data_IF_256795034862
#
_entry.id   IF_256795034862
#
_cell.length_a   1.000
_cell.length_b   1.000
_cell.length_c   1.000
_cell.angle_alpha   90.00
_cell.angle_beta   90.00
_cell.angle_gamma   90.00
#
_symmetry.space_group_name_H-M   'P 1'
#
loop_
_entity.id
_entity.type
_entity.pdbx_description
1 polymer ?
#
# COMPACT_ATOMS: atom_id res chain seq x y z
N UNK A 1 -4.94 30.10 -21.96
CA UNK A 1 -3.57 29.50 -22.54
C UNK A 1 -4.22 27.67 -22.33
N UNK A 2 -3.75 27.75 -20.74
CA UNK A 2 -3.75 25.90 -20.53
C UNK A 2 -5.02 24.98 -20.89
N UNK A 3 -5.82 25.93 -20.44
CA UNK A 3 -7.14 24.98 -21.27
C UNK A 3 -7.93 24.88 -22.29
N UNK A 4 -6.94 26.20 -23.44
CA UNK A 4 -7.42 25.83 -24.50
C UNK A 4 -6.49 24.95 -25.69
N UNK A 5 -5.28 24.61 -24.64
CA UNK A 5 -4.09 23.67 -25.27
C UNK A 5 -4.62 22.10 -24.68
N UNK A 6 -5.43 22.17 -23.31
CA UNK A 6 -5.76 20.91 -23.62
C UNK A 6 -6.72 20.69 -24.14
N UNK A 7 -8.02 21.01 -24.45
CA UNK A 7 -9.02 21.20 -25.56
C UNK A 7 -8.60 21.10 -26.55
N UNK A 8 -7.51 21.55 -27.21
CA UNK A 8 -7.19 21.44 -28.61
C UNK A 8 -6.51 19.73 -28.93
N UNK A 9 -5.70 19.46 -27.25
CA UNK A 9 -4.86 17.95 -27.39
C UNK A 9 -6.07 16.91 -27.72
N UNK A 10 -6.98 17.27 -26.77
CA UNK A 10 -8.34 16.03 -27.05
C UNK A 10 -8.74 16.07 -28.35
N UNK A 11 -9.15 17.36 -28.90
CA UNK A 11 -9.41 17.15 -30.13
C UNK A 11 -8.95 16.05 -31.43
N UNK A 12 -7.21 16.71 -31.23
CA UNK A 12 -6.36 15.83 -32.02
C UNK A 12 -6.58 14.07 -31.49
N UNK A 13 -6.60 13.86 -30.55
CA UNK A 13 -6.42 12.29 -29.94
C UNK A 13 -7.43 11.92 -30.52
N UNK A 14 -8.91 12.59 -30.45
CA UNK A 14 -10.05 12.03 -30.91
C UNK A 14 -9.93 11.80 -32.57
N UNK A 15 -9.53 12.69 -33.23
CA UNK A 15 -9.38 12.74 -34.76
C UNK A 15 -8.32 11.73 -35.15
N UNK A 16 -7.30 11.44 -34.55
CA UNK A 16 -6.04 10.38 -34.48
C UNK A 16 -6.44 8.78 -34.34
N UNK A 17 -7.24 8.63 -32.56
CA UNK A 17 -7.48 7.47 -32.50
C UNK A 17 -9.60 6.93 -32.78
N UNK A 18 -10.57 7.84 -33.01
CA UNK A 18 -11.41 7.43 -32.70
C UNK A 18 -11.95 6.92 -31.59
N UNK A 19 -11.08 7.75 -30.30
CA UNK A 19 -11.90 7.27 -29.43
C UNK A 19 -11.48 8.49 -28.30
N UNK A 20 -12.65 8.08 -27.31
CA UNK A 20 -12.59 9.25 -25.82
C UNK A 20 -11.79 10.21 -25.71
N UNK A 21 -11.06 11.21 -25.65
CA UNK A 21 -10.09 11.75 -24.69
C UNK A 21 -10.16 11.63 -23.39
N UNK A 22 -10.99 11.36 -22.83
CA UNK A 22 -11.48 11.29 -21.09
C UNK A 22 -12.07 9.76 -20.63
N UNK A 23 -11.50 9.13 -19.76
CA UNK A 23 -12.35 8.37 -18.96
C UNK A 23 -13.03 8.29 -18.51
N UNK A 24 -14.32 7.22 -18.59
CA UNK A 24 -15.06 7.73 -17.53
C UNK A 24 -15.34 7.63 -16.02
N UNK A 25 -15.88 8.96 -15.38
CA UNK A 25 -15.64 8.70 -13.66
C UNK A 25 -16.38 7.81 -12.94
N UNK A 26 -15.18 6.88 -12.32
CA UNK A 26 -15.54 5.28 -11.70
C UNK A 26 -15.59 4.23 -12.25
N UNK A 27 -14.73 4.40 -13.64
CA UNK A 27 -14.65 3.06 -13.95
C UNK A 27 -13.89 2.35 -13.46
N UNK A 28 -14.00 0.91 -13.61
CA UNK A 28 -13.21 0.15 -12.44
C UNK A 28 -11.36 -0.26 -13.01
N UNK A 29 -11.36 0.29 -13.46
CA UNK A 29 -10.42 -0.14 -14.88
C UNK A 29 -8.20 1.02 -14.45
N UNK A 30 -8.87 2.22 -14.35
CA UNK A 30 -7.03 2.95 -14.17
C UNK A 30 -7.64 4.51 -13.20
N UNK A 31 -6.95 4.99 -12.74
CA UNK A 31 -6.57 6.62 -12.46
C UNK A 31 -5.86 7.01 -13.09
N UNK A 32 -6.24 8.21 -13.54
CA UNK A 32 -5.73 9.47 -14.24
C UNK A 32 -6.81 9.04 -15.61
N UNK A 33 -7.94 10.09 -15.51
CA UNK A 33 -8.95 9.89 -16.28
C UNK A 33 -8.85 10.76 -18.17
N UNK A 34 -7.65 11.52 -17.58
CA UNK A 34 -6.99 12.64 -18.73
C UNK A 34 -6.06 12.18 -19.26
N UNK A 35 -5.91 13.11 -21.04
CA UNK A 35 -4.54 12.60 -21.62
C UNK A 35 -3.50 12.88 -20.63
N UNK A 36 -3.47 13.85 -19.95
CA UNK A 36 -2.17 14.43 -19.55
C UNK A 36 -2.10 14.31 -17.78
N UNK A 37 -1.32 14.04 -17.24
CA UNK A 37 -1.00 14.17 -15.63
C UNK A 37 0.04 14.92 -15.45
N UNK A 38 -0.29 15.78 -14.27
CA UNK A 38 1.31 17.12 -14.36
C UNK A 38 1.77 16.21 -12.78
N UNK A 39 2.92 16.00 -12.62
CA UNK A 39 3.77 15.84 -11.03
C UNK A 39 4.81 16.77 -11.50
N UNK A 40 5.33 17.49 -10.00
CA UNK A 40 6.22 18.49 -9.66
C UNK A 40 7.14 18.00 -8.25
N UNK A 41 8.00 18.48 -8.98
CA UNK A 41 9.45 18.26 -7.62
C UNK A 41 9.45 19.97 -6.73
N UNK A 42 9.25 19.29 -5.34
CA UNK A 42 9.52 20.93 -4.85
C UNK A 42 10.74 20.95 -4.77
N UNK A 43 11.38 22.33 -4.87
CA UNK A 43 12.67 22.96 -4.61
C UNK A 43 13.15 22.63 -3.08
N UNK A 44 13.39 21.52 -2.80
CA UNK A 44 13.74 21.35 -0.92
C UNK A 44 14.59 20.31 -1.24
N UNK A 45 14.91 20.46 -0.26
CA UNK A 45 16.54 19.00 -0.24
C UNK A 45 16.38 18.95 1.73
N UNK A 46 16.14 17.95 1.51
CA UNK A 46 16.12 17.28 3.42
C UNK A 46 17.34 16.07 3.18
N UNK A 47 17.99 16.28 4.55
CA UNK A 47 18.73 15.23 4.90
C UNK A 47 18.90 15.09 6.34
N UNK A 48 18.89 13.50 6.45
CA UNK A 48 18.90 13.49 7.48
C UNK A 48 19.51 12.73 8.35
N UNK A 49 19.64 12.82 10.06
CA UNK A 49 21.03 12.77 10.51
C UNK A 49 20.51 11.13 11.14
N UNK A 50 21.98 10.32 11.47
CA UNK A 50 21.73 9.22 12.01
C UNK A 50 20.67 9.03 13.12
N UNK A 51 20.38 9.29 13.95
CA UNK A 51 19.15 9.69 15.04
C UNK A 51 17.79 9.37 14.56
N UNK A 52 17.58 9.94 13.38
CA UNK A 52 15.97 9.40 12.56
C UNK A 52 16.08 7.90 11.96
N UNK A 53 17.32 8.31 11.38
CA UNK A 53 17.71 6.59 10.96
C UNK A 53 17.51 5.55 12.32
N UNK A 54 18.48 5.98 12.99
CA UNK A 54 17.75 5.03 14.88
C UNK A 54 16.46 4.55 15.08
N UNK A 55 15.71 5.85 14.87
CA UNK A 55 14.17 6.06 15.33
C UNK A 55 13.65 4.78 14.22
N UNK A 56 14.12 4.71 13.16
CA UNK A 56 13.20 4.12 12.08
C UNK A 56 14.13 2.02 12.58
N UNK A 57 14.96 1.51 13.53
CA UNK A 57 15.40 0.56 13.94
C UNK A 57 13.56 -0.47 13.94
N UNK A 58 12.54 0.22 14.69
CA UNK A 58 11.62 -0.78 15.21
C UNK A 58 11.16 -1.29 13.72
N UNK A 59 11.24 -0.53 12.94
CA UNK A 59 11.08 -1.46 11.29
C UNK A 59 11.50 -3.32 11.16
N UNK A 60 11.89 -3.40 11.56
CA UNK A 60 12.75 -4.75 11.67
C UNK A 60 11.81 -5.70 12.10
N UNK A 61 11.01 -5.42 13.43
CA UNK A 61 9.63 -5.99 14.02
C UNK A 61 8.78 -6.19 12.79
N UNK A 62 8.74 -5.22 12.29
CA UNK A 62 7.47 -5.15 10.88
C UNK A 62 8.08 -6.07 9.79
N UNK A 63 9.48 -5.90 9.81
CA UNK A 63 9.59 -6.42 8.44
C UNK A 63 9.87 -8.16 8.70
N UNK A 64 10.18 -8.36 9.75
CA UNK A 64 10.40 -10.09 10.62
C UNK A 64 8.65 -10.17 10.91
N UNK A 65 7.81 -9.96 11.30
CA UNK A 65 6.30 -10.38 10.32
C UNK A 65 5.75 -10.08 9.71
N UNK A 66 6.18 -9.30 8.69
CA UNK A 66 5.61 -9.22 7.27
C UNK A 66 6.57 -10.29 6.28
N UNK A 67 8.03 -10.61 6.28
CA UNK A 67 8.18 -11.82 6.21
C UNK A 67 7.61 -13.51 6.74
N UNK A 68 7.00 -13.07 7.82
CA UNK A 68 6.30 -14.41 7.72
C UNK A 68 4.81 -14.46 7.19
N UNK A 69 4.50 -13.52 6.78
CA UNK A 69 3.14 -13.21 6.41
C UNK A 69 3.20 -13.65 5.24
N UNK A 70 4.14 -12.94 4.05
CA UNK A 70 4.32 -13.42 2.91
C UNK A 70 4.99 -14.98 2.51
N UNK A 71 6.00 -15.38 3.39
CA UNK A 71 5.94 -16.56 3.36
C UNK A 71 4.84 -17.65 3.03
N UNK A 72 3.67 -17.89 4.77
CA UNK A 72 2.92 -18.31 4.51
C UNK A 72 1.98 -18.23 3.28
N UNK A 73 1.73 -17.40 2.85
CA UNK A 73 0.54 -16.79 1.56
C UNK A 73 1.65 -17.63 0.21
N UNK A 74 2.51 -17.36 0.41
CA UNK A 74 3.57 -18.09 -0.59
C UNK A 74 3.65 -19.23 -0.47
N UNK A 75 3.74 -19.86 0.58
CA UNK A 75 3.76 -21.66 0.73
C UNK A 75 2.25 -22.26 0.62
N UNK A 76 1.12 -21.59 0.73
CA UNK A 76 -0.10 -21.65 0.51
C UNK A 76 -0.84 -21.67 -0.81
N UNK A 77 -0.23 -21.14 -1.45
CA UNK A 77 -0.20 -20.73 -2.87
C UNK A 77 0.39 -21.48 -3.93
N UNK A 78 1.71 -22.14 -3.25
CA UNK A 78 2.68 -22.90 -3.74
C UNK A 78 2.00 -24.43 -3.84
N UNK A 79 1.72 -24.49 -2.61
CA UNK A 79 0.98 -26.13 -2.40
C UNK A 79 -0.09 -26.24 -3.57
N UNK A 80 -1.09 -25.75 -3.99
CA UNK A 80 -2.41 -25.54 -4.51
C UNK A 80 -2.01 -25.24 -5.97
N UNK A 81 -0.53 -24.17 -5.90
CA UNK A 81 -0.13 -24.65 -7.61
C UNK A 81 0.38 -25.79 -8.06
N UNK A 82 0.87 -26.51 -6.98
CA UNK A 82 1.71 -27.92 -7.34
C UNK A 82 0.96 -28.78 -7.72
N UNK A 83 -0.45 -28.93 -7.08
CA UNK A 83 -1.54 -29.55 -7.58
C UNK A 83 -2.06 -29.61 -9.08
N UNK A 84 -2.42 -27.81 -9.26
CA UNK A 84 -2.76 -27.58 -10.36
C UNK A 84 -1.20 -28.40 -11.62
N UNK A 85 -0.53 -27.79 -11.41
CA UNK A 85 0.96 -28.68 -11.99
C UNK A 85 0.72 -30.24 -12.07
N UNK A 86 0.42 -30.93 -11.50
CA UNK A 86 0.33 -32.33 -11.44
C UNK A 86 -0.90 -32.96 -12.46
N UNK A 87 -2.20 -32.40 -11.47
CA UNK A 87 -3.14 -32.39 -12.67
C UNK A 87 -3.09 -32.21 -14.03
N UNK A 88 -2.62 -31.56 -14.41
CA UNK A 88 -2.39 -30.65 -16.10
C UNK A 88 -1.37 -31.42 -16.63
N UNK A 89 -0.10 -32.20 -16.14
CA UNK A 89 1.05 -32.69 -16.45
C UNK A 89 0.40 -34.43 -17.15
N UNK A 90 -0.53 -34.35 -15.72
CA UNK A 90 -1.08 -36.02 -15.65
C UNK A 90 -2.06 -35.84 -16.92
N UNK A 91 -2.65 -35.49 -17.18
CA UNK A 91 -3.72 -35.18 -18.67
C UNK A 91 -3.05 -35.02 -20.07
N UNK A 92 -1.42 -34.19 -19.85
CA UNK A 92 -0.84 -33.84 -21.14
C UNK A 92 -0.27 -34.99 -21.70
N UNK A 93 0.38 -35.72 -20.21
CA UNK A 93 1.82 -36.79 -20.37
C UNK A 93 3.31 -36.81 -21.16
N UNK A 94 3.27 -34.83 -20.26
CA UNK A 94 4.31 -33.93 -21.40
C UNK A 94 4.59 -32.70 -19.80
N UNK A 95 5.11 -31.98 -20.66
CA UNK A 95 5.54 -30.30 -20.35
C UNK A 95 4.29 -29.74 -19.95
N UNK A 96 3.76 -28.84 -19.31
CA UNK A 96 2.65 -28.03 -19.15
C UNK A 96 3.21 -26.79 -19.67
N UNK A 97 2.77 -25.84 -20.76
CA UNK A 97 2.62 -24.79 -20.91
C UNK A 97 2.65 -23.55 -20.08
N UNK A 98 3.17 -22.68 -19.93
CA UNK A 98 2.82 -21.36 -18.86
C UNK A 98 1.53 -20.79 -19.07
N UNK A 99 1.45 -20.75 -20.16
CA UNK A 99 -0.42 -20.23 -20.40
C UNK A 99 -1.42 -21.01 -19.75
N UNK A 100 -1.30 -22.53 -20.01
CA UNK A 100 -2.06 -23.48 -19.34
C UNK A 100 -2.27 -23.88 -18.30
N UNK A 101 -1.49 -23.75 -17.43
CA UNK A 101 -0.78 -23.54 -15.79
C UNK A 101 -1.40 -22.20 -15.25
N UNK A 102 -1.12 -21.20 -15.76
CA UNK A 102 -1.33 -19.59 -14.92
C UNK A 102 -3.62 -19.76 -15.62
N UNK A 103 -3.99 -20.26 -16.74
CA UNK A 103 -5.57 -19.97 -16.89
C UNK A 103 -5.92 -21.33 -15.21
N UNK A 104 -5.29 -22.34 -15.66
CA UNK A 104 -6.31 -23.59 -14.54
C UNK A 104 -5.55 -22.76 -12.93
N UNK A 105 -4.80 -22.10 -12.98
CA UNK A 105 -4.24 -21.52 -11.41
C UNK A 105 -5.19 -20.12 -11.11
N UNK A 106 -5.53 -19.51 -12.12
CA UNK A 106 -6.96 -18.87 -11.32
C UNK A 106 -7.82 -18.77 -9.93
N UNK A 107 -8.67 -19.98 -10.04
CA UNK A 107 -9.29 -20.24 -8.77
C UNK A 107 -8.31 -19.81 -7.96
N UNK A 108 -7.16 -20.24 -7.76
CA UNK A 108 -6.28 -20.42 -6.81
C UNK A 108 -6.10 -18.70 -6.43
N UNK A 109 -5.65 -18.41 -7.18
CA UNK A 109 -5.30 -16.98 -6.95
C UNK A 109 -6.68 -15.71 -6.85
N UNK A 110 -7.57 -15.93 -7.13
CA UNK A 110 -8.71 -14.83 -7.08
C UNK A 110 -9.66 -15.51 -6.18
N UNK A 111 -10.18 -17.03 -5.34
CA UNK A 111 -10.77 -17.21 -4.57
C UNK A 111 -10.17 -18.08 -3.55
N UNK A 112 -9.26 -19.35 -3.42
CA UNK A 112 -8.69 -19.25 -2.18
C UNK A 112 -7.47 -18.51 -1.68
N UNK A 113 -6.75 -17.61 -2.49
CA UNK A 113 -5.53 -17.14 -1.73
C UNK A 113 -6.19 -15.87 -1.36
N UNK A 114 -8.01 -15.10 -1.75
CA UNK A 114 -7.89 -14.34 -0.84
C UNK A 114 -8.56 -14.48 0.18
N UNK A 115 -8.80 -15.46 0.42
CA UNK A 115 -10.01 -16.35 1.79
C UNK A 115 -8.82 -16.96 2.53
N UNK A 116 -7.05 -17.30 2.39
CA UNK A 116 -6.00 -17.61 3.36
C UNK A 116 -5.66 -16.24 3.65
N UNK A 117 -5.35 -15.16 2.57
CA UNK A 117 -4.90 -13.88 2.72
C UNK A 117 -5.58 -13.23 4.21
N UNK A 118 -6.93 -13.47 4.36
CA UNK A 118 -7.61 -13.15 5.02
C UNK A 118 -7.46 -14.23 6.33
N UNK A 119 -7.47 -15.42 6.73
CA UNK A 119 -7.19 -15.73 7.36
C UNK A 119 -5.93 -15.17 8.44
N UNK A 120 -5.02 -15.26 7.56
CA UNK A 120 -3.58 -14.82 7.99
C UNK A 120 -3.64 -13.34 8.47
N UNK A 121 -4.00 -12.56 7.52
CA UNK A 121 -4.70 -11.47 8.51
C UNK A 121 -5.19 -11.61 10.16
N UNK A 122 -6.04 -12.19 10.61
CA UNK A 122 -7.11 -12.70 11.65
C UNK A 122 -5.27 -13.53 12.44
N UNK A 123 -4.64 -14.19 12.13
CA UNK A 123 -3.60 -15.10 12.69
C UNK A 123 -2.68 -13.70 13.08
N UNK A 124 -2.63 -12.94 12.39
CA UNK A 124 -1.09 -11.75 12.55
C UNK A 124 -2.14 -10.93 13.59
N UNK A 125 -3.49 -10.53 13.46
CA UNK A 125 -3.85 -9.92 14.80
C UNK A 125 -3.33 -10.28 15.95
N UNK A 126 -3.50 -11.65 16.05
CA UNK A 126 -3.84 -12.25 16.96
C UNK A 126 -2.04 -12.37 17.92
N UNK A 127 -1.43 -12.26 17.22
CA UNK A 127 0.02 -12.18 16.89
C UNK A 127 0.65 -11.25 17.97
N UNK A 128 0.67 -10.00 17.36
CA UNK A 128 0.39 -8.47 17.38
C UNK A 128 -0.35 -8.43 18.58
N UNK A 129 -1.27 -8.56 19.02
CA UNK A 129 -2.32 -8.43 20.04
C UNK A 129 -1.75 -9.10 21.66
N UNK A 130 -1.20 -10.15 21.60
CA UNK A 130 -0.29 -10.74 22.36
C UNK A 130 0.63 -10.19 22.65
N UNK A 131 1.53 -10.33 21.91
CA UNK A 131 3.58 -9.71 22.32
C UNK A 131 2.64 -8.43 22.64
N UNK A 132 1.80 -7.19 22.17
CA UNK A 132 1.56 -5.84 22.84
C UNK A 132 0.89 -6.02 24.24
N UNK A 133 0.24 -7.21 24.48
CA UNK A 133 -0.60 -7.47 25.47
C UNK A 133 -1.81 -6.27 25.78
N UNK A 134 -2.53 -6.22 24.52
CA UNK A 134 -3.69 -5.35 24.20
C UNK A 134 -4.64 -5.21 25.03
N UNK A 135 -5.09 -6.73 25.68
CA UNK A 135 -5.75 -6.65 26.52
C UNK A 135 -5.90 -6.66 27.67
N UNK A 136 -4.31 -6.12 28.40
CA UNK A 136 -4.71 -5.87 29.74
C UNK A 136 -4.35 -4.26 30.01
N UNK A 137 -4.22 -3.46 28.75
CA UNK A 137 -3.71 -2.18 28.74
C UNK A 137 -5.26 -1.49 28.42
N UNK A 138 -5.01 -0.65 28.90
CA UNK A 138 -6.22 0.65 29.27
C UNK A 138 -5.35 1.64 28.22
N UNK A 139 -6.15 2.48 26.99
CA UNK A 139 -5.14 3.40 26.10
C UNK A 139 -4.13 2.93 25.62
N UNK A 140 -3.76 4.27 25.24
CA UNK A 140 -2.53 4.35 24.11
C UNK A 140 -1.35 3.87 24.63
N UNK A 141 -0.53 2.75 24.02
CA UNK A 141 0.70 1.60 23.93
C UNK A 141 1.76 2.14 23.57
N UNK A 142 2.95 2.44 25.08
CA UNK A 142 4.22 2.86 24.35
C UNK A 142 4.83 1.63 24.90
N UNK A 143 6.08 0.83 23.85
CA UNK A 143 7.04 0.00 24.61
C UNK A 143 8.28 0.34 23.83
N UNK A 144 9.12 -0.82 24.59
CA UNK A 144 10.77 -0.66 23.84
C UNK A 144 10.44 -1.61 22.81
N UNK A 145 11.49 -1.48 21.63
CA UNK A 145 11.66 -2.30 20.50
C UNK A 145 12.30 -3.59 21.44
N UNK A 146 12.82 -3.31 21.95
CA UNK A 146 13.96 -4.36 23.01
C UNK A 146 13.07 -5.59 23.89
N UNK A 147 12.12 -4.91 24.38
CA UNK A 147 11.13 -5.86 25.54
C UNK A 147 10.10 -6.38 24.36
N UNK A 148 10.09 -6.37 23.47
CA UNK A 148 9.12 -7.06 22.49
C UNK A 148 10.13 -7.90 21.11
N UNK A 149 10.97 -7.66 21.29
CA UNK A 149 11.87 -8.37 20.07
C UNK A 149 11.99 -9.72 19.94
N UNK A 150 12.16 -10.38 21.25
CA UNK A 150 12.17 -11.42 21.64
C UNK A 150 11.05 -12.41 21.12
N UNK A 151 9.55 -11.70 21.54
CA UNK A 151 8.62 -12.50 21.63
C UNK A 151 8.02 -12.39 19.77
N UNK A 152 8.10 -11.07 19.12
CA UNK A 152 8.27 -10.82 17.96
C UNK A 152 9.31 -12.21 17.19
N UNK A 153 10.00 -12.63 17.35
CA UNK A 153 11.30 -13.52 16.87
C UNK A 153 10.56 -14.96 16.83
N UNK A 154 10.14 -14.91 17.98
CA UNK A 154 9.55 -16.48 18.98
C UNK A 154 8.25 -16.45 17.63
N UNK A 155 7.57 -15.04 17.56
CA UNK A 155 5.82 -15.78 17.05
C UNK A 155 6.09 -15.43 15.82
N UNK A 156 7.21 -15.36 15.05
CA UNK A 156 7.32 -15.02 13.68
C UNK A 156 8.32 -15.83 12.50
N UNK A 157 9.30 -16.55 13.30
CA UNK A 157 10.21 -17.19 12.76
C UNK A 157 10.34 -18.15 11.41
N UNK A 158 9.74 -18.30 10.18
CA UNK A 158 9.93 -19.32 9.57
C UNK A 158 9.32 -18.08 8.55
N UNK A 159 10.39 -18.54 7.56
CA UNK A 159 10.15 -18.03 6.06
C UNK A 159 10.77 -18.87 4.80
N UNK A 160 10.07 -20.14 4.90
CA UNK A 160 10.71 -21.07 3.99
C UNK A 160 10.32 -20.53 2.46
N UNK A 161 9.47 -19.88 2.03
CA UNK A 161 9.33 -19.77 0.43
C UNK A 161 9.08 -18.05 0.46
N UNK A 162 8.73 -17.45 -0.44
CA UNK A 162 8.86 -16.30 -1.25
C UNK A 162 8.62 -15.89 -2.52
N UNK A 163 8.43 -14.58 -3.22
CA UNK A 163 8.81 -14.11 -4.26
C UNK A 163 9.64 -13.25 -4.08
N UNK A 164 10.19 -12.83 -5.31
CA UNK A 164 11.62 -11.79 -5.66
C UNK A 164 11.23 -10.60 -4.96
N UNK A 165 9.92 -9.75 -4.99
CA UNK A 165 8.97 -8.78 -4.47
C UNK A 165 9.02 -8.56 -3.18
N UNK A 166 8.78 -9.80 -2.21
CA UNK A 166 8.21 -9.95 -1.11
C UNK A 166 9.63 -9.34 0.07
N UNK A 167 10.69 -9.40 -0.18
CA UNK A 167 11.80 -8.94 0.20
C UNK A 167 11.21 -7.04 0.78
N UNK A 168 10.94 -6.65 0.25
CA UNK A 168 10.73 -5.34 0.05
C UNK A 168 9.76 -5.24 0.87
N UNK A 169 9.99 -4.28 1.99
CA UNK A 169 9.25 -3.50 2.63
C UNK A 169 9.40 -1.84 2.53
N UNK A 170 8.32 -1.21 2.22
CA UNK A 170 8.34 -0.05 1.86
C UNK A 170 7.58 1.33 2.82
N UNK A 171 7.72 1.39 3.65
CA UNK A 171 7.08 2.34 4.73
C UNK A 171 6.77 3.88 4.35
N UNK A 172 5.88 4.36 4.52
CA UNK A 172 5.53 5.75 4.01
C UNK A 172 5.63 5.93 5.49
N UNK A 173 6.86 7.25 6.07
CA UNK A 173 7.22 7.98 7.17
C UNK A 173 7.05 9.07 7.44
N UNK A 174 6.01 9.52 8.47
CA UNK A 174 6.13 11.03 8.66
C UNK A 174 7.20 11.33 9.84
N UNK A 175 7.42 12.28 9.64
CA UNK A 175 8.89 13.14 11.39
C UNK A 175 7.18 13.87 11.44
N UNK A 176 7.11 13.99 13.17
CA UNK A 176 6.45 15.20 13.98
C UNK A 176 7.78 15.68 14.77
N UNK A 177 8.11 16.59 14.66
CA UNK A 177 8.49 17.39 15.32
C UNK A 177 8.12 19.20 15.28
N UNK A 178 8.25 20.26 16.27
CA UNK A 178 8.17 21.42 16.20
C UNK A 178 9.56 22.20 15.43
N UNK A 179 9.59 22.12 13.85
CA UNK A 179 10.26 22.29 13.05
C UNK A 179 11.66 21.34 13.23
N UNK A 180 12.55 21.91 12.43
CA UNK A 180 14.25 21.22 12.16
C UNK A 180 15.03 21.46 13.66
N UNK A 181 15.18 21.79 14.09
CA UNK A 181 15.84 22.75 15.73
C UNK A 181 15.35 21.44 16.64
N UNK A 182 13.84 21.34 16.46
CA UNK A 182 13.21 20.34 18.13
C UNK A 182 13.91 18.76 17.10
N UNK A 183 14.18 18.51 16.07
CA UNK A 183 14.52 17.17 15.47
C UNK A 183 15.94 17.46 15.76
N UNK A 184 17.19 18.23 15.56
CA UNK A 184 18.20 18.47 15.93
C UNK A 184 18.54 17.53 17.84
N UNK A 185 17.60 18.33 18.20
CA UNK A 185 18.43 17.76 20.16
C UNK A 185 17.22 16.99 19.99
N UNK A 186 16.84 15.97 19.49
CA UNK A 186 16.14 14.80 19.39
C UNK A 186 14.38 14.97 20.05
N UNK A 187 13.90 15.77 19.52
CA UNK A 187 12.63 16.08 20.36
C UNK A 187 12.09 15.85 19.01
N UNK A 188 11.51 14.53 18.75
CA UNK A 188 10.78 14.24 17.59
C UNK A 188 10.16 12.73 17.88
N UNK A 189 9.04 12.41 16.92
CA UNK A 189 8.63 11.15 16.81
C UNK A 189 8.32 10.54 15.53
N UNK A 190 8.19 9.48 14.83
CA UNK A 190 8.01 9.06 13.42
C UNK A 190 6.64 8.55 13.53
N UNK A 191 6.15 8.24 12.11
CA UNK A 191 4.50 8.33 12.54
C UNK A 191 4.46 6.77 11.42
N UNK A 192 4.40 6.04 10.97
CA UNK A 192 3.73 5.08 10.14
C UNK A 192 2.40 5.69 9.39
N UNK A 193 2.91 6.07 8.31
CA UNK A 193 1.48 6.50 7.52
C UNK A 193 0.80 5.35 6.79
N UNK A 194 1.48 4.69 6.04
CA UNK A 194 1.34 3.36 5.44
C UNK A 194 2.25 2.80 5.46
N UNK A 195 2.40 1.24 4.95
CA UNK A 195 3.33 0.43 4.86
C UNK A 195 2.68 -0.60 3.77
N UNK A 196 3.64 -0.65 2.58
CA UNK A 196 3.20 -1.71 1.51
C UNK A 196 4.57 -2.87 1.41
N UNK A 197 4.00 -3.65 1.64
CA UNK A 197 4.72 -5.09 1.81
C UNK A 197 5.03 -5.63 0.06
N UNK A 198 5.53 -6.22 0.08
CA UNK A 198 6.48 -7.04 -1.34
C UNK A 198 5.95 -6.34 -2.39
N UNK A 199 6.62 -5.18 -2.18
CA UNK A 199 6.84 -4.11 -3.46
C UNK A 199 7.96 -2.85 -3.03
N UNK A 200 8.47 -2.54 -4.00
CA UNK A 200 9.86 -1.17 -3.67
C UNK A 200 9.05 -0.41 -4.57
N UNK A 201 8.34 0.34 -3.70
CA UNK A 201 7.52 1.65 -4.46
C UNK A 201 8.26 3.05 -5.01
N UNK A 202 9.48 3.07 -4.69
CA UNK A 202 10.65 4.09 -5.36
C UNK A 202 10.61 3.98 -6.91
N UNK A 203 9.84 2.33 -7.35
CA UNK A 203 10.36 1.51 -8.33
C UNK A 203 9.09 2.41 -9.33
N UNK A 204 8.08 2.69 -8.55
CA UNK A 204 7.38 3.40 -9.56
C UNK A 204 7.79 4.58 -10.81
N UNK A 205 6.97 4.62 -11.62
CA UNK A 205 7.47 5.74 -12.90
C UNK A 205 7.85 6.98 -12.19
N UNK A 206 6.85 7.30 -11.67
CA UNK A 206 6.59 9.12 -10.69
C UNK A 206 7.75 8.67 -10.29
N UNK A 207 8.59 8.24 -9.59
CA UNK A 207 9.98 8.69 -8.52
C UNK A 207 11.00 8.05 -9.54
N UNK A 208 10.93 7.27 -10.55
CA UNK A 208 12.31 7.42 -11.01
C UNK A 208 12.80 8.53 -12.12
N UNK A 209 11.58 8.41 -12.96
CA UNK A 209 11.99 9.28 -13.91
C UNK A 209 11.82 10.90 -13.36
N UNK A 210 11.58 11.14 -12.30
CA UNK A 210 11.84 12.66 -11.83
C UNK A 210 12.82 12.15 -10.47
N UNK A 211 13.97 11.19 -10.28
CA UNK A 211 14.88 11.09 -9.60
C UNK A 211 16.25 11.94 -10.21
N UNK A 212 16.66 12.68 -9.38
CA UNK A 212 17.96 13.36 -10.03
C UNK A 212 18.85 12.65 -10.52
N UNK A 213 19.35 10.98 -9.99
CA UNK A 213 20.24 10.60 -10.14
C UNK A 213 19.89 8.64 -10.51
N UNK A 214 18.45 8.83 -11.44
CA UNK A 214 17.63 7.67 -11.71
C UNK A 214 19.08 5.87 -11.87
N UNK A 215 19.68 6.45 -12.46
CA UNK A 215 21.20 5.27 -12.30
C UNK A 215 21.39 4.75 -11.00
N UNK A 216 21.46 5.50 -9.60
CA UNK A 216 21.59 5.20 -8.56
C UNK A 216 20.79 3.91 -8.13
N UNK A 217 18.84 4.44 -8.55
CA UNK A 217 17.70 3.10 -8.02
C UNK A 217 18.23 1.86 -9.08
N UNK A 218 18.46 2.12 -10.33
CA UNK A 218 19.31 1.02 -10.73
C UNK A 218 20.32 0.00 -10.61
N UNK A 219 21.10 0.92 -9.69
CA UNK A 219 22.72 0.10 -9.15
C UNK A 219 22.34 -0.36 -7.92
N UNK A 220 21.00 0.38 -6.75
CA UNK A 220 20.81 -0.40 -6.02
C UNK A 220 19.95 -2.09 -6.09
N UNK A 221 18.86 -1.57 -7.06
CA UNK A 221 17.75 -2.67 -7.44
C UNK A 221 18.66 -3.92 -8.09
N UNK A 222 20.24 -3.30 -8.61
CA UNK A 222 21.21 -4.68 -8.99
C UNK A 222 21.64 -5.11 -7.54
N UNK A 223 22.03 -4.30 -6.92
CA UNK A 223 22.23 -4.84 -5.58
C UNK A 223 21.35 -6.39 -4.56
N UNK A 224 19.85 -5.44 -4.42
CA UNK A 224 19.27 -6.46 -4.14
C UNK A 224 18.92 -7.70 -5.37
N UNK A 225 19.23 -7.89 -6.20
CA UNK A 225 19.00 -8.63 -7.48
C UNK A 225 19.86 -8.94 -8.32
N UNK A 226 21.14 -9.68 -7.75
CA UNK A 226 22.10 -10.08 -8.19
C UNK A 226 21.79 -10.73 -9.77
N UNK A 227 20.85 -11.12 -9.52
CA UNK A 227 20.14 -12.30 -11.11
C UNK A 227 19.45 -11.41 -11.59
N UNK A 228 19.08 -12.18 -13.12
CA UNK A 228 18.10 -11.61 -13.40
C UNK A 228 16.73 -11.88 -13.13
N UNK A 229 15.45 -10.97 -13.28
CA UNK A 229 14.44 -11.24 -12.50
C UNK A 229 13.49 -11.75 -13.74
N UNK A 230 12.13 -12.62 -12.81
CA UNK A 230 11.05 -13.18 -13.67
C UNK A 230 9.43 -11.54 -13.98
N UNK A 231 9.92 -10.86 -14.52
CA UNK A 231 8.24 -10.20 -14.21
C UNK A 231 7.02 -10.44 -15.02
N UNK A 232 5.94 -10.29 -14.23
CA UNK A 232 4.25 -10.63 -15.00
C UNK A 232 4.76 -8.85 -15.87
N UNK A 233 4.26 -9.15 -17.01
CA UNK A 233 4.16 -7.94 -18.22
C UNK A 233 2.84 -7.61 -17.67
N UNK A 234 3.09 -6.16 -16.98
CA UNK A 234 1.57 -5.62 -16.86
C UNK A 234 0.92 -4.72 -17.59
N UNK A 235 -0.87 -5.37 -18.11
CA UNK A 235 -1.31 -4.58 -18.96
C UNK A 235 -1.71 -3.14 -19.13
N UNK A 236 -1.63 -2.09 -20.33
CA UNK A 236 -1.56 -0.81 -19.84
C UNK A 236 -2.81 -0.08 -19.08
N UNK A 237 -3.71 -1.15 -19.17
CA UNK A 237 -5.24 -1.17 -17.93
C UNK A 237 -5.03 -2.26 -17.41
N UNK A 238 -5.83 -2.06 -16.05
CA UNK A 238 -5.88 -2.56 -14.91
C UNK A 238 -6.90 -2.77 -13.96
N UNK A 239 -7.59 -3.63 -13.42
CA UNK A 239 -8.51 -3.60 -12.22
C UNK A 239 -7.52 -2.63 -10.82
N UNK A 240 -6.64 -3.48 -10.96
CA UNK A 240 -5.71 -2.93 -9.88
C UNK A 240 -5.15 -1.55 -9.97
N UNK A 241 -5.94 -0.95 -10.37
CA UNK A 241 -5.60 0.69 -10.43
C UNK A 241 -4.27 1.03 -11.00
N UNK A 242 -3.34 0.43 -12.10
CA UNK A 242 -2.34 0.39 -12.25
C UNK A 242 -2.46 2.23 -13.72
N UNK A 243 -1.69 2.84 -13.67
CA UNK A 243 -1.75 3.61 -14.75
C UNK A 243 0.23 4.48 -14.64
N UNK A 244 -0.20 4.93 -15.64
CA UNK A 244 1.15 5.23 -16.64
C UNK A 244 2.10 5.87 -15.21
N UNK A 245 1.46 6.96 -14.52
CA UNK A 245 1.97 7.12 -13.25
C UNK A 245 2.91 6.74 -12.06
N UNK A 246 2.36 5.07 -12.01
CA UNK A 246 2.39 4.14 -10.84
C UNK A 246 3.09 2.86 -12.02
N UNK A 247 3.16 2.46 -12.75
CA UNK A 247 4.16 1.56 -13.65
C UNK A 247 4.85 1.48 -12.64
N UNK A 248 5.55 0.01 -12.61
CA UNK A 248 6.89 0.14 -12.24
C UNK A 248 8.04 -0.31 -13.25
N UNK A 249 8.87 0.94 -13.44
CA UNK A 249 10.26 1.43 -13.96
C UNK A 249 11.22 0.95 -13.62
N UNK A 250 11.84 0.16 -13.00
CA UNK A 250 13.08 -0.39 -12.21
C UNK A 250 12.93 -1.30 -12.70
N UNK A 251 13.14 -1.23 -14.17
CA UNK A 251 13.16 -2.98 -14.94
C UNK A 251 14.46 -2.75 -15.73
N UNK A 252 15.53 -3.78 -15.45
CA UNK A 252 16.59 -3.63 -15.91
C UNK A 252 16.48 -4.27 -17.24
N UNK A 253 17.78 -4.18 -18.10
CA UNK A 253 18.00 -5.01 -19.44
C UNK A 253 18.34 -6.12 -19.29
N UNK A 254 18.95 -6.98 -18.03
CA UNK A 254 18.55 -8.24 -17.91
C UNK A 254 17.94 -9.12 -17.71
N UNK A 255 16.48 -8.28 -16.80
CA UNK A 255 14.75 -8.43 -16.32
C UNK A 255 14.32 -9.13 -17.53
N UNK A 256 13.58 -10.17 -16.88
CA UNK A 256 12.38 -10.74 -18.16
C UNK A 256 11.06 -10.54 -18.16
N UNK A 257 10.50 -10.28 -19.02
CA UNK A 257 8.85 -9.89 -19.03
C UNK A 257 8.39 -10.98 -19.44
N UNK A 258 7.32 -11.73 -18.49
CA UNK A 258 6.31 -12.67 -19.02
C UNK A 258 4.85 -12.58 -19.77
N UNK A 259 4.57 -12.13 -20.57
CA UNK A 259 2.92 -11.74 -21.00
C UNK A 259 1.99 -13.19 -20.72
N UNK A 260 1.18 -12.87 -19.72
CA UNK A 260 0.02 -13.70 -19.20
C UNK A 260 -1.08 -13.62 -20.18
N UNK A 261 -1.37 -12.20 -20.25
CA UNK A 261 -3.03 -12.15 -20.75
C UNK A 261 -2.32 -11.39 -22.18
N UNK A 262 -2.04 -9.84 -22.01
CA UNK A 262 -1.98 -9.27 -22.98
C UNK A 262 -0.35 -8.86 -23.41
N UNK A 263 0.32 -9.00 -24.88
CA UNK A 263 1.47 -8.58 -25.05
C UNK A 263 1.79 -7.29 -25.73
N UNK A 264 1.15 -5.94 -24.31
CA UNK A 264 1.70 -4.71 -24.40
C UNK A 264 3.10 -4.13 -24.77
N UNK A 265 3.85 -4.83 -24.43
CA UNK A 265 5.24 -4.69 -24.32
C UNK A 265 5.88 -3.42 -25.02
N UNK A 266 7.26 -2.69 -25.05
CA UNK A 266 7.85 -2.61 -26.23
C UNK A 266 7.80 -3.84 -26.77
N UNK A 267 8.03 -3.38 -28.13
CA UNK A 267 7.96 -4.11 -29.44
C UNK A 267 9.65 -4.50 -29.40
N UNK A 268 10.47 -3.41 -29.27
CA UNK A 268 11.67 -3.37 -29.30
C UNK A 268 12.57 -4.01 -27.89
N UNK A 269 11.97 -4.29 -26.88
CA UNK A 269 12.24 -4.92 -25.54
C UNK A 269 12.67 -6.24 -25.85
N UNK A 270 13.83 -6.81 -25.68
CA UNK A 270 14.35 -7.99 -25.46
C UNK A 270 13.83 -9.13 -24.78
N UNK A 271 13.99 -9.82 -24.49
CA UNK A 271 13.33 -11.03 -22.98
C UNK A 271 12.17 -10.54 -22.65
N UNK A 272 10.91 -10.42 -23.45
CA UNK A 272 9.77 -10.36 -23.46
C UNK A 272 9.06 -11.87 -23.88
N UNK A 273 8.72 -12.46 -23.12
CA UNK A 273 8.53 -14.08 -23.12
C UNK A 273 6.89 -14.10 -23.61
N UNK A 274 6.30 -14.68 -24.37
CA UNK A 274 4.27 -14.94 -24.85
C UNK A 274 4.84 -16.43 -23.38
N UNK A 275 3.51 -16.40 -22.65
CA UNK A 275 3.39 -17.37 -21.78
C UNK A 275 3.32 -18.68 -22.43
N UNK A 276 2.74 -18.55 -23.71
CA UNK A 276 2.60 -20.33 -24.59
C UNK A 276 3.91 -20.54 -25.05
N UNK A 277 4.87 -20.01 -24.68
CA UNK A 277 6.63 -20.36 -24.81
C UNK A 277 7.39 -20.95 -23.86
N UNK A 278 7.00 -20.83 -22.42
CA UNK A 278 7.56 -21.06 -21.26
C UNK A 278 7.02 -22.24 -20.58
N UNK A 279 7.97 -23.28 -20.25
CA UNK A 279 7.23 -24.33 -19.63
C UNK A 279 7.33 -24.65 -18.37
N UNK A 280 6.44 -24.94 -17.17
CA UNK A 280 6.17 -25.16 -15.82
C UNK A 280 6.57 -26.74 -15.97
N UNK A 281 7.44 -26.88 -14.58
CA UNK A 281 8.11 -28.67 -15.05
C UNK A 281 8.91 -28.15 -13.53
N UNK A 282 8.67 -29.55 -12.75
CA UNK A 282 9.77 -29.98 -11.79
C UNK A 282 11.24 -29.79 -12.20
N UNK A 283 12.04 -29.34 -11.09
CA UNK A 283 13.21 -29.44 -11.29
C UNK A 283 13.58 -29.43 -10.08
N UNK A 284 14.80 -30.47 -9.55
CA UNK A 284 15.02 -30.74 -8.32
C UNK A 284 14.07 -30.53 -6.87
N UNK A 285 12.96 -31.09 -7.39
CA UNK A 285 11.93 -31.27 -6.24
C UNK A 285 10.44 -29.77 -6.12
N UNK A 286 11.45 -29.04 -6.97
CA UNK A 286 10.41 -27.73 -7.26
C UNK A 286 9.58 -27.16 -8.43
N UNK A 287 8.92 -26.90 -8.54
CA UNK A 287 7.95 -26.45 -9.56
C UNK A 287 8.69 -24.94 -10.05
N UNK A 288 9.29 -25.04 -11.65
CA UNK A 288 9.91 -24.32 -12.20
C UNK A 288 9.44 -23.18 -12.91
N UNK A 289 9.32 -22.41 -13.91
CA UNK A 289 9.57 -21.94 -15.40
C UNK A 289 10.78 -21.82 -15.97
N UNK A 290 10.66 -22.22 -16.99
CA UNK A 290 11.79 -22.33 -17.98
C UNK A 290 11.47 -21.42 -19.51
N UNK A 291 11.97 -20.62 -19.48
CA UNK A 291 12.06 -19.77 -20.75
C UNK A 291 12.60 -20.59 -21.93
N UNK A 292 12.18 -20.09 -22.90
CA UNK A 292 13.03 -20.73 -24.59
C UNK A 292 14.37 -20.87 -24.46
N UNK A 293 15.25 -19.56 -23.52
CA UNK A 293 16.19 -19.44 -23.98
C UNK A 293 17.05 -20.39 -22.68
N UNK A 294 16.46 -21.21 -22.38
CA UNK A 294 16.85 -21.82 -21.08
C UNK A 294 17.05 -21.68 -19.83
N UNK A 295 16.61 -19.98 -19.74
CA UNK A 295 16.47 -19.30 -18.40
C UNK A 295 16.03 -19.82 -17.39
N UNK A 296 15.88 -20.17 -15.93
CA UNK A 296 14.91 -20.63 -15.19
C UNK A 296 14.77 -19.61 -13.58
N UNK A 297 13.13 -19.91 -13.57
CA UNK A 297 12.97 -19.39 -12.34
C UNK A 297 11.85 -19.84 -11.50
N UNK A 298 11.70 -19.88 -10.08
CA UNK A 298 10.58 -19.94 -9.58
C UNK A 298 9.45 -19.53 -10.00
N UNK A 299 8.41 -20.74 -9.78
CA UNK A 299 7.20 -20.45 -10.43
C UNK A 299 6.30 -18.97 -9.26
N UNK A 300 6.56 -19.07 -8.48
CA UNK A 300 6.03 -17.74 -7.80
C UNK A 300 6.51 -16.52 -8.50
N UNK A 301 7.11 -16.31 -9.08
CA UNK A 301 7.46 -15.11 -9.89
C UNK A 301 6.21 -14.76 -10.96
N UNK A 302 5.78 -15.62 -11.32
CA UNK A 302 4.64 -15.83 -12.13
C UNK A 302 3.30 -14.96 -11.82
N UNK A 303 3.19 -15.61 -9.98
CA UNK A 303 2.41 -14.91 -9.19
C UNK A 303 2.73 -13.91 -8.49
N UNK A 304 3.42 -13.10 -8.37
CA UNK A 304 4.17 -12.18 -8.16
C UNK A 304 3.06 -10.82 -7.65
N UNK A 305 2.73 -10.45 -8.75
CA UNK A 305 1.72 -9.30 -9.08
C UNK A 305 0.88 -9.45 -8.20
N UNK A 306 -0.08 -10.45 -8.38
CA UNK A 306 -1.43 -11.26 -7.70
C UNK A 306 -1.13 -11.29 -6.37
N UNK A 307 0.14 -11.57 -5.77
CA UNK A 307 0.36 -12.09 -4.48
C UNK A 307 1.15 -10.71 -3.68
N UNK A 308 1.53 -10.11 -4.49
CA UNK A 308 1.37 -8.44 -3.88
C UNK A 308 0.52 -7.55 -3.84
N UNK A 309 -0.72 -7.93 -4.50
CA UNK A 309 -2.22 -6.70 -4.44
C UNK A 309 -2.93 -7.83 -3.23
N UNK A 310 -2.21 -9.29 -3.04
CA UNK A 310 -2.94 -9.93 -2.01
C UNK A 310 -2.47 -9.15 -0.61
N UNK A 311 -1.07 -9.07 -0.32
CA UNK A 311 -0.87 -9.10 0.84
C UNK A 311 -0.27 -7.38 1.08
N UNK A 312 -0.24 -6.52 -0.27
CA UNK A 312 0.23 -5.06 0.32
C UNK A 312 -0.42 -4.40 1.55
N UNK A 313 -1.57 -4.73 1.51
CA UNK A 313 -1.94 -3.79 3.02
C UNK A 313 -2.74 -4.60 3.82
N UNK A 314 -2.06 -5.60 4.23
CA UNK A 314 -2.04 -6.93 5.44
C UNK A 314 -1.46 -6.91 6.85
N UNK A 315 -0.25 -5.49 6.26
CA UNK A 315 0.59 -5.57 7.21
C UNK A 315 -0.11 -4.11 8.38
N UNK A 316 -1.46 -4.82 8.87
CA UNK A 316 -2.29 -4.15 9.51
C UNK A 316 -1.71 -4.79 11.19
N UNK A 317 -1.54 -3.87 12.27
CA UNK A 317 -1.27 -4.61 13.45
C UNK A 317 -2.99 -4.50 14.47
N UNK A 318 -3.32 -3.99 14.26
CA UNK A 318 -4.54 -4.03 15.19
C UNK A 318 -5.89 -4.36 14.00
N UNK A 319 -6.74 -5.27 14.43
CA UNK A 319 -8.10 -5.50 14.57
C UNK A 319 -8.85 -4.07 14.19
N UNK A 320 -9.97 -4.51 13.10
CA UNK A 320 -11.08 -3.66 13.16
C UNK A 320 -11.96 -3.36 15.14
N UNK A 321 -12.33 -2.29 15.48
CA UNK A 321 -12.52 -2.14 16.42
C UNK A 321 -13.24 -0.79 17.08
N UNK A 322 -14.35 -0.67 18.00
CA UNK A 322 -15.13 0.85 18.42
C UNK A 322 -14.06 1.65 18.84
N UNK A 323 -12.71 1.23 19.40
CA UNK A 323 -11.41 1.78 19.28
C UNK A 323 -10.39 1.29 19.48
N UNK A 324 -9.31 1.37 19.23
CA UNK A 324 -7.80 1.45 18.78
C UNK A 324 -6.66 1.85 19.23
N UNK A 325 -5.97 1.66 20.25
CA UNK A 325 -4.66 2.86 20.75
C UNK A 325 -3.81 2.53 19.97
N UNK A 326 -3.61 4.50 20.36
CA UNK A 326 -2.03 4.44 19.59
C UNK A 326 -0.88 3.17 19.89
N UNK A 327 -0.30 2.52 18.94
CA UNK A 327 1.06 1.57 18.95
C UNK A 327 2.11 2.56 19.07
N UNK A 328 3.15 2.65 19.63
CA UNK A 328 4.47 3.65 20.02
C UNK A 328 5.50 2.42 19.93
N UNK A 329 6.08 2.21 19.54
CA UNK A 329 7.69 1.17 19.84
C UNK A 329 8.61 2.24 19.81
N UNK A 330 9.09 2.60 20.38
CA UNK A 330 10.65 3.27 20.82
C UNK A 330 9.77 4.95 20.76
N UNK A 331 10.57 5.60 19.40
CA UNK A 331 9.72 6.98 18.83
C UNK A 331 9.03 6.47 17.65
N UNK A 332 8.80 5.06 17.09
CA UNK A 332 7.80 5.03 16.27
C UNK A 332 6.53 4.69 16.41
N UNK A 333 5.68 5.40 15.66
CA UNK A 333 4.05 5.18 16.07
C UNK A 333 3.64 4.16 14.74
N UNK A 334 3.37 3.23 15.19
CA UNK A 334 2.89 1.95 14.21
C UNK A 334 1.77 2.08 14.14
N UNK A 335 0.90 2.66 14.82
CA UNK A 335 -0.52 2.55 14.51
C UNK A 335 -0.80 3.77 15.68
N UNK A 336 -1.47 4.78 14.68
CA UNK A 336 -2.63 5.86 14.83
C UNK A 336 -3.48 5.51 15.78
N UNK A 337 -4.25 6.36 16.85
CA UNK A 337 -5.47 6.26 17.58
C UNK A 337 -6.86 6.42 16.59
N UNK A 338 -7.41 5.34 16.87
CA UNK A 338 -8.50 5.10 16.31
C UNK A 338 -10.10 5.21 16.65
N UNK A 339 -10.72 5.73 16.55
CA UNK A 339 -12.70 5.65 16.94
C UNK A 339 -13.25 5.03 15.66
N UNK A 340 -14.37 4.11 16.30
CA UNK A 340 -15.24 3.84 15.20
C UNK A 340 -16.71 4.32 15.49
N UNK A 341 -17.34 4.92 14.74
CA UNK A 341 -18.89 5.50 15.71
C UNK A 341 -19.79 4.72 14.56
N UNK A 342 -21.57 4.51 14.70
CA UNK A 342 -22.23 4.23 13.68
C UNK A 342 -23.09 5.38 13.76
N UNK A 343 -22.93 5.67 11.95
CA UNK A 343 -23.59 6.80 11.76
C UNK A 343 -24.66 7.58 11.83
N UNK A 344 -25.50 6.68 11.94
CA UNK A 344 -26.90 7.02 12.92
C UNK A 344 -27.04 7.40 14.40
N UNK A 345 -25.50 6.74 15.17
CA UNK A 345 -25.39 7.21 16.85
C UNK A 345 -25.07 8.63 16.83
N UNK A 346 -24.97 9.33 16.08
CA UNK A 346 -24.44 10.78 15.50
C UNK A 346 -25.37 11.33 15.69
N UNK A 347 -26.33 11.78 16.60
CA UNK A 347 -27.22 12.83 17.07
C UNK A 347 -26.78 14.04 16.58
N UNK A 348 -25.58 14.74 16.94
CA UNK A 348 -25.03 15.72 17.32
C UNK A 348 -25.22 16.79 16.22
N UNK A 349 -25.15 15.69 14.66
CA UNK A 349 -25.39 16.08 13.20
C UNK A 349 -26.02 16.73 12.72
N UNK A 350 -27.31 15.97 13.41
CA UNK A 350 -28.49 16.13 12.83
C UNK A 350 -29.27 17.93 13.14
N UNK A 351 -29.09 18.19 13.28
CA UNK A 351 -29.22 19.90 13.87
C UNK A 351 -29.14 20.75 12.26
N UNK A 352 -30.52 21.05 12.02
CA UNK A 352 -30.58 22.17 10.85
C UNK A 352 -29.90 23.15 10.88
N UNK A 353 -29.93 23.73 11.99
CA UNK A 353 -29.46 25.43 12.39
C UNK A 353 -27.79 25.17 12.32
N UNK A 354 -26.94 25.82 11.42
CA UNK A 354 -25.46 25.79 11.74
C UNK A 354 -25.61 25.85 13.49
N UNK A 355 -25.44 26.81 14.20
CA UNK A 355 -24.58 27.40 15.54
C UNK A 355 -25.07 26.67 16.53
N UNK A 356 -26.60 25.93 16.49
CA UNK A 356 -26.62 24.65 17.61
C UNK A 356 -25.95 23.60 17.00
N UNK A 357 -26.09 23.12 15.45
CA UNK A 357 -25.39 21.82 15.25
C UNK A 357 -23.87 22.17 15.93
N UNK A 358 -22.73 23.23 15.38
CA UNK A 358 -21.68 23.59 15.71
C UNK A 358 -21.64 23.20 17.02
N UNK A 359 -22.10 24.12 17.78
CA UNK A 359 -22.07 22.98 19.65
C UNK A 359 -22.64 22.12 20.13
N UNK A 360 -23.66 21.51 19.38
CA UNK A 360 -23.80 20.20 19.83
C UNK A 360 -22.67 19.09 19.56
N UNK A 361 -22.12 19.50 18.28
CA UNK A 361 -20.84 18.58 17.99
C UNK A 361 -19.41 19.10 18.73
N UNK A 362 -19.59 20.03 19.14
CA UNK A 362 -18.13 20.24 19.62
C UNK A 362 -18.49 19.41 21.32
N UNK A 363 -19.71 19.92 21.95
CA UNK A 363 -20.15 18.71 23.18
C UNK A 363 -19.80 17.38 22.94
N UNK A 364 -20.25 17.16 21.80
CA UNK A 364 -20.01 15.09 21.60
C UNK A 364 -18.47 14.82 21.52
N UNK A 365 -17.42 15.83 20.67
CA UNK A 365 -16.17 16.18 20.56
C UNK A 365 -15.64 16.03 21.81
N UNK A 366 -15.75 16.81 22.97
CA UNK A 366 -15.68 17.29 23.57
C UNK A 366 -15.87 15.58 25.19
N UNK A 367 -17.53 15.44 25.02
CA UNK A 367 -17.56 13.76 25.65
C UNK A 367 -16.39 12.70 25.24
N UNK A 368 -16.54 12.65 23.90
CA UNK A 368 -15.77 11.62 22.97
C UNK A 368 -14.19 11.55 23.21
N UNK A 369 -13.67 12.26 23.77
CA UNK A 369 -12.12 12.53 24.31
C UNK A 369 -11.31 12.79 22.45
N UNK A 370 -12.00 13.04 21.62
CA UNK A 370 -11.16 13.21 20.20
C UNK A 370 -10.36 13.72 20.03
N UNK A 371 -9.08 14.08 19.82
CA UNK A 371 -8.57 15.12 19.39
C UNK A 371 -9.01 16.60 18.79
N UNK A 372 -8.61 17.48 18.44
CA UNK A 372 -8.69 18.34 17.67
C UNK A 372 -8.93 18.30 16.15
N UNK A 373 -7.90 17.90 15.65
CA UNK A 373 -7.53 17.47 14.16
C UNK A 373 -8.08 16.18 14.11
N UNK A 374 -8.37 15.54 12.74
CA UNK A 374 -8.59 14.26 12.80
C UNK A 374 -9.10 13.77 10.96
N UNK A 375 -8.51 12.80 10.63
CA UNK A 375 -8.94 12.28 9.36
C UNK A 375 -10.42 11.17 10.01
N UNK A 376 -11.00 11.48 9.08
CA UNK A 376 -12.44 10.76 9.00
C UNK A 376 -12.90 9.96 7.35
N UNK A 377 -12.90 8.80 7.80
CA UNK A 377 -13.83 8.05 7.07
C UNK A 377 -14.87 6.80 6.59
N UNK A 378 -15.16 6.55 5.55
CA UNK A 378 -16.50 5.98 5.46
C UNK A 378 -16.56 5.00 4.20
N UNK A 379 -17.27 4.25 3.82
CA UNK A 379 -17.89 3.58 2.94
C UNK A 379 -18.54 4.66 1.73
N UNK A 380 -19.08 5.60 2.15
CA UNK A 380 -19.88 6.70 1.40
C UNK A 380 -18.49 7.81 0.96
N UNK A 381 -17.76 7.99 1.66
CA UNK A 381 -16.66 8.80 1.55
C UNK A 381 -15.01 7.89 1.51
N UNK A 382 -14.61 6.90 0.80
CA UNK A 382 -13.73 6.22 1.13
C UNK A 382 -12.35 6.58 1.21
N UNK A 383 -12.02 7.86 0.36
CA UNK A 383 -10.43 8.89 0.36
C UNK A 383 -10.97 9.61 2.11
N UNK A 384 -9.91 9.45 3.03
CA UNK A 384 -9.93 10.23 3.89
C UNK A 384 -10.32 11.81 4.20
N UNK A 385 -10.88 12.71 4.85
CA UNK A 385 -10.59 14.16 4.87
C UNK A 385 -10.42 14.78 6.36
N UNK A 386 -9.32 16.06 6.08
CA UNK A 386 -9.18 16.36 7.58
C UNK A 386 -10.60 17.61 7.64
N UNK A 387 -10.72 16.98 9.57
CA UNK A 387 -11.44 17.53 10.57
C UNK A 387 -11.22 18.85 11.22
N UNK A 388 -11.02 20.01 11.48
CA UNK A 388 -11.07 21.01 12.20
C UNK A 388 -12.19 21.26 13.30
N UNK A 389 -12.24 20.16 14.46
CA UNK A 389 -13.76 20.39 15.24
C UNK A 389 -13.88 21.88 15.65
N UNK A 390 -12.87 22.99 15.52
CA UNK A 390 -12.70 24.24 16.12
C UNK A 390 -13.43 24.75 14.74
N UNK A 391 -13.75 24.51 13.64
CA UNK A 391 -13.86 25.59 12.49
C UNK A 391 -15.23 24.67 12.04
N UNK A 392 -16.31 25.78 11.90
CA UNK A 392 -17.52 25.72 11.66
C UNK A 392 -17.85 25.28 10.09
N UNK A 393 -16.90 25.85 9.22
CA UNK A 393 -16.90 24.82 7.94
C UNK A 393 -16.73 23.11 7.77
N UNK A 394 -15.64 22.40 8.40
CA UNK A 394 -15.46 21.06 8.61
C UNK A 394 -16.54 20.48 9.26
N UNK A 395 -16.85 21.31 10.60
CA UNK A 395 -17.95 20.53 11.11
C UNK A 395 -19.33 20.55 10.10
N UNK A 396 -19.26 20.82 9.46
CA UNK A 396 -20.88 21.43 8.54
C UNK A 396 -20.06 20.33 7.23
N UNK A 397 -19.17 20.22 7.09
CA UNK A 397 -18.58 19.24 5.96
C UNK A 397 -18.46 17.59 6.41
N UNK A 398 -18.17 17.62 7.64
CA UNK A 398 -17.99 16.03 8.84
C UNK A 398 -19.94 15.99 9.10
N UNK A 399 -20.62 16.90 9.26
CA UNK A 399 -22.12 16.89 9.50
C UNK A 399 -22.78 16.13 7.93
N UNK A 400 -22.33 16.49 7.28
CA UNK A 400 -23.00 16.10 5.62
C UNK A 400 -22.79 14.60 5.63
N UNK A 401 -21.49 14.55 5.31
CA UNK A 401 -21.07 13.12 5.28
C UNK A 401 -21.80 12.01 5.99
N UNK A 402 -21.74 12.23 7.34
CA UNK A 402 -22.58 11.61 8.57
C UNK A 402 -23.55 10.95 8.21
N UNK A 403 -24.55 12.39 7.49
CA UNK A 403 -25.67 12.25 7.14
C UNK A 403 -26.20 11.77 5.86
N UNK A 404 -25.16 11.72 5.01
CA UNK A 404 -24.95 10.93 3.87
C UNK A 404 -24.49 9.58 4.00
N UNK A 405 -24.01 8.93 4.87
CA UNK A 405 -23.55 7.30 4.99
C UNK A 405 -25.05 7.03 6.28
N UNK A 406 -25.86 8.11 6.99
CA UNK A 406 -26.68 7.42 7.85
C UNK A 406 -27.65 6.48 6.65
N UNK A 407 -28.24 7.77 5.66
CA UNK A 407 -28.90 7.48 4.93
C UNK A 407 -28.65 6.28 3.50
N UNK A 408 -27.69 6.16 3.34
CA UNK A 408 -27.40 5.24 2.16
C UNK A 408 -27.30 4.02 2.79
N UNK A 409 -26.78 3.80 4.18
CA UNK A 409 -26.37 2.61 5.09
C UNK A 409 -26.80 3.39 6.55
N UNK A 410 -27.80 2.27 6.89
CA UNK A 410 -27.78 2.80 8.55
C UNK A 410 -27.03 1.81 9.67
N UNK A 411 -26.60 0.89 9.37
CA UNK A 411 -25.55 -0.02 9.72
C UNK A 411 -24.05 0.81 9.40
N UNK A 412 -24.03 1.77 8.69
CA UNK A 412 -22.72 2.47 8.28
C UNK A 412 -21.79 3.02 9.19
N UNK A 413 -20.49 2.50 9.51
CA UNK A 413 -19.72 3.13 10.27
C UNK A 413 -18.65 3.93 9.62
N UNK A 414 -18.20 5.19 10.15
CA UNK A 414 -17.42 5.91 10.06
C UNK A 414 -15.80 5.54 10.59
N UNK A 415 -14.61 6.05 10.20
CA UNK A 415 -13.84 5.53 11.14
C UNK A 415 -13.01 7.27 11.29
N UNK A 416 -13.00 7.49 12.39
CA UNK A 416 -12.14 8.67 12.96
C UNK A 416 -10.67 8.51 13.58
N UNK A 417 -9.93 8.93 12.50
CA UNK A 417 -8.41 8.42 12.96
C UNK A 417 -7.49 9.72 13.37
N UNK A 418 -6.92 9.72 14.57
CA UNK A 418 -5.89 11.23 15.37
C UNK A 418 -5.39 11.70 13.71
N UNK A 419 -4.90 13.04 13.83
CA UNK A 419 -4.05 13.88 12.77
C UNK A 419 -2.66 14.08 14.00
N UNK A 420 -1.83 12.98 13.31
CA UNK A 420 -0.67 12.97 13.99
C UNK A 420 0.44 12.85 12.66
N UNK A 421 1.22 13.73 12.22
CA UNK A 421 2.03 14.67 13.12
C UNK A 421 0.33 16.01 13.39
N UNK A 422 0.60 16.36 14.04
CA UNK A 422 -0.38 17.70 14.02
C UNK A 422 0.16 18.76 13.12
N UNK A 423 -0.70 19.95 13.01
CA UNK A 423 -0.37 21.14 12.00
C UNK A 423 1.14 21.78 12.50
N UNK A 424 1.22 21.79 14.29
CA UNK A 424 2.14 22.67 14.95
C UNK A 424 3.71 21.47 14.92
N UNK A 425 3.25 20.23 14.11
CA UNK A 425 4.34 18.95 14.71
C UNK A 425 4.79 18.89 13.37
N UNK A 426 4.21 19.59 11.99
CA UNK A 426 4.77 19.51 10.62
C UNK A 426 5.97 20.44 10.58
N UNK A 427 6.99 19.51 10.58
CA UNK A 427 8.42 20.00 10.48
C UNK A 427 9.20 21.15 9.09
N UNK A 428 8.44 20.16 8.21
CA UNK A 428 8.81 21.55 6.88
C UNK A 428 8.27 22.62 6.56
N UNK A 429 9.46 23.32 6.85
CA UNK A 429 8.45 24.72 6.09
C UNK A 429 9.69 25.41 4.68
N UNK A 430 8.70 26.49 4.33
CA UNK A 430 9.52 27.07 3.41
C UNK A 430 10.09 28.29 4.01
N UNK A 431 10.63 29.07 3.04
CA UNK A 431 11.50 30.57 3.34
C UNK A 431 10.71 31.55 4.11
N UNK A 432 9.14 31.15 3.70
CA UNK A 432 8.24 32.17 4.36
C UNK A 432 8.11 31.86 5.84
N UNK A 433 8.11 30.57 6.33
CA UNK A 433 7.90 30.03 7.35
C UNK A 433 6.86 29.27 7.48
N UNK A 434 6.34 28.71 6.10
CA UNK A 434 4.56 28.13 5.94
C UNK A 434 5.20 26.94 6.16
N UNK A 435 4.06 25.92 6.98
CA UNK A 435 4.48 24.42 7.01
C UNK A 435 3.63 23.59 6.30
N UNK A 436 4.43 22.09 6.10
CA UNK A 436 4.17 21.39 5.26
C UNK A 436 3.69 20.04 5.25
N UNK A 437 3.10 19.14 5.60
CA UNK A 437 3.17 17.89 5.71
C UNK A 437 4.23 17.04 4.51
N UNK A 438 5.17 16.29 4.97
CA UNK A 438 5.64 15.73 4.45
C UNK A 438 6.08 14.17 5.10
N UNK A 439 6.21 13.37 3.84
CA UNK A 439 6.34 11.92 4.27
C UNK A 439 7.76 11.10 3.57
N UNK A 440 8.52 10.78 3.94
CA UNK A 440 9.98 9.99 3.98
C UNK A 440 9.14 8.70 3.32
N UNK A 441 9.78 8.07 2.16
CA UNK A 441 9.77 7.07 1.55
C UNK A 441 10.90 6.10 0.75
#
# INVERSE_FOLDING_TARGET
>A
ELTAALAALEADFRELTDTAAARAKGSTTAPCRTLVYSDSVRAATATVGAEVLRALEPLDLLMTSAGWLTSQLASRVLARAEQVHERLSAATGGPVDLASFWFASMPVLHGDAAVEAAALQHEFWRRWSAILRLREREGNVAVAAADIAGAVRAAFDKRPAGWTAARYLSPDVMLAADGPQAVERGEFELVLGELHVAINTLGASLFVHQHPAPAELFAQTGLDHPRPRLMPLLPKEHRARLSARVRHALVRPEDYQIALLDHGADPHRERTVPSAEAVVERQDGRLVVRLPDGAVFGVLEVFAHVLTTLVIDLCRLLPEADHTPRITVDRLVLARETWRYAGAALDCVQDKKEARRFVRVRRWHAASGLPRFVFVTMPTEPRPFFVDFESPAYVNLFAKAVRRLARQDPEGRLTVTEMLPSPEQTWLTDAEGNRYTSELR
#
